data_IF_721259263857
#
_entry.id   IF_721259263857
#
_cell.length_a   1.000
_cell.length_b   1.000
_cell.length_c   1.000
_cell.angle_alpha   90.00
_cell.angle_beta   90.00
_cell.angle_gamma   90.00
#
_symmetry.space_group_name_H-M   'P 1'
#
loop_
_entity.id
_entity.type
_entity.pdbx_description
1 polymer ?
#
# COMPACT_ATOMS: atom_id res chain seq x y z
N UNK A 1 -29.48 -3.34 17.61
CA UNK A 1 -28.11 -2.67 18.34
C UNK A 1 -26.68 -3.39 17.32
N UNK A 2 -25.96 -2.29 16.91
CA UNK A 2 -24.95 -2.51 16.19
C UNK A 2 -23.66 -2.80 17.27
N UNK A 3 -23.01 -4.04 17.45
CA UNK A 3 -21.47 -3.90 17.82
C UNK A 3 -20.52 -3.03 17.36
N UNK A 4 -20.02 -2.35 18.44
CA UNK A 4 -18.77 -1.71 18.02
C UNK A 4 -17.53 -2.69 18.43
N UNK A 5 -16.52 -2.98 17.39
CA UNK A 5 -15.74 -3.91 17.40
C UNK A 5 -13.97 -2.88 17.99
N UNK A 6 -14.04 -2.81 19.25
CA UNK A 6 -12.62 -2.24 19.63
C UNK A 6 -11.65 -3.22 18.76
N UNK A 7 -10.18 -2.39 18.46
CA UNK A 7 -9.39 -3.44 17.37
C UNK A 7 -8.59 -4.06 18.19
N UNK A 8 -7.86 -4.57 17.69
CA UNK A 8 -6.89 -5.72 19.07
C UNK A 8 -5.82 -4.33 19.80
N UNK A 9 -5.83 -5.17 20.87
CA UNK A 9 -4.83 -3.99 21.53
C UNK A 9 -3.62 -4.41 21.42
N UNK A 10 -2.34 -3.32 21.29
CA UNK A 10 -1.11 -4.37 21.33
C UNK A 10 -0.78 -5.45 22.07
N UNK A 11 -0.19 -6.44 21.12
CA UNK A 11 0.41 -8.01 22.31
C UNK A 11 1.20 -7.35 23.22
N UNK A 12 2.22 -5.99 22.95
CA UNK A 12 3.39 -5.99 23.56
C UNK A 12 3.19 -4.89 24.35
N UNK A 13 2.72 -4.52 25.86
CA UNK A 13 3.52 -3.16 26.28
C UNK A 13 3.77 -2.38 26.04
N UNK A 14 3.04 -1.30 25.09
CA UNK A 14 3.89 -0.24 24.68
C UNK A 14 4.05 1.05 25.89
N UNK A 15 5.23 1.63 26.16
CA UNK A 15 5.07 2.95 27.43
C UNK A 15 4.21 3.95 26.52
N UNK A 16 3.60 4.66 27.42
CA UNK A 16 2.74 5.84 27.15
C UNK A 16 3.71 7.20 26.68
N UNK A 17 3.80 7.20 25.11
CA UNK A 17 4.65 8.61 25.10
C UNK A 17 4.46 9.55 25.77
N UNK A 18 5.73 10.14 26.49
CA UNK A 18 5.20 11.41 26.77
C UNK A 18 4.40 13.25 26.36
N UNK A 19 4.48 12.91 25.38
CA UNK A 19 3.43 13.79 24.19
C UNK A 19 2.09 13.53 24.52
N UNK A 20 1.20 12.27 24.88
CA UNK A 20 0.36 12.25 25.23
C UNK A 20 0.04 12.68 26.33
N UNK A 21 0.80 12.38 28.10
CA UNK A 21 0.76 12.58 29.48
C UNK A 21 0.87 14.22 29.86
N UNK A 22 1.37 15.00 28.48
CA UNK A 22 1.43 16.69 28.62
C UNK A 22 -0.16 17.22 27.77
N UNK A 23 -0.60 15.87 26.49
CA UNK A 23 -1.66 16.61 26.36
C UNK A 23 -2.75 16.15 27.41
N UNK A 24 -2.84 15.22 28.18
CA UNK A 24 -3.96 15.42 28.84
C UNK A 24 -3.68 14.29 30.40
N UNK A 25 -3.16 14.95 30.96
CA UNK A 25 -2.22 14.86 32.35
C UNK A 25 -3.03 14.04 33.26
N UNK A 26 -3.20 13.02 33.95
CA UNK A 26 -3.71 11.48 34.35
C UNK A 26 -4.80 11.19 33.75
N UNK A 27 -4.75 10.77 32.25
CA UNK A 27 -5.39 9.84 31.91
C UNK A 27 -4.53 8.81 31.39
N UNK A 28 -5.40 7.39 31.67
CA UNK A 28 -5.15 6.15 31.70
C UNK A 28 -5.01 5.92 29.96
N UNK A 29 -4.06 5.81 29.04
CA UNK A 29 -4.20 5.15 27.80
C UNK A 29 -3.70 3.91 27.40
N UNK A 30 -4.78 3.48 26.17
CA UNK A 30 -4.43 2.09 25.94
C UNK A 30 -4.27 2.04 24.18
N UNK A 31 -2.72 1.09 24.16
CA UNK A 31 -2.22 1.25 22.45
C UNK A 31 -2.54 0.24 21.75
N UNK A 32 -3.53 0.58 20.77
CA UNK A 32 -4.30 -0.36 19.43
C UNK A 32 -3.18 -0.52 18.57
N UNK A 33 -3.53 -1.88 17.52
CA UNK A 33 -3.23 -2.09 16.61
C UNK A 33 -3.95 -1.43 15.64
N UNK A 34 -5.03 -1.11 15.23
CA UNK A 34 -6.25 -0.65 14.64
C UNK A 34 -6.91 -0.22 15.17
N UNK A 35 -8.00 0.81 14.61
CA UNK A 35 -9.14 1.49 15.04
C UNK A 35 -9.75 1.74 13.80
N UNK A 36 -11.44 1.28 13.43
CA UNK A 36 -12.14 1.55 13.12
C UNK A 36 -13.16 1.86 12.59
N UNK A 37 -13.41 3.81 11.84
CA UNK A 37 -14.16 5.05 12.50
C UNK A 37 -15.44 4.32 11.21
N UNK A 38 -16.39 5.26 11.06
CA UNK A 38 -17.40 5.79 10.61
C UNK A 38 -16.91 7.08 10.57
N UNK A 39 -16.51 7.42 9.38
CA UNK A 39 -17.46 8.61 8.65
C UNK A 39 -16.95 9.48 7.56
N UNK A 40 -17.30 10.10 6.29
CA UNK A 40 -17.17 10.78 5.22
C UNK A 40 -16.92 12.26 5.79
N UNK A 41 -15.84 12.50 5.62
CA UNK A 41 -14.67 13.92 6.00
C UNK A 41 -14.68 14.77 5.05
N UNK A 42 -14.87 16.62 5.70
CA UNK A 42 -14.99 17.60 4.12
C UNK A 42 -13.31 18.49 4.61
N UNK A 43 -12.58 19.09 3.38
CA UNK A 43 -11.32 19.11 3.74
C UNK A 43 -11.51 20.79 5.09
N UNK A 44 -10.46 21.22 5.02
CA UNK A 44 -10.13 22.46 5.78
C UNK A 44 -8.49 22.51 4.48
N UNK A 45 -8.53 23.59 4.37
CA UNK A 45 -7.30 23.93 3.66
C UNK A 45 -5.46 24.39 4.08
N UNK A 46 -5.68 24.06 5.32
CA UNK A 46 -4.20 23.68 6.20
C UNK A 46 -4.13 22.19 6.63
N UNK A 47 -4.12 21.34 5.86
CA UNK A 47 -3.63 20.43 5.83
C UNK A 47 -2.25 19.29 5.96
N UNK A 48 -1.83 18.94 6.90
CA UNK A 48 -0.54 18.22 7.48
C UNK A 48 -0.15 16.73 7.04
N UNK A 49 0.88 16.52 5.76
CA UNK A 49 1.21 15.50 6.27
C UNK A 49 1.93 14.18 7.34
N UNK A 50 1.08 13.52 7.90
CA UNK A 50 2.61 12.53 9.22
C UNK A 50 2.33 10.94 9.01
N UNK A 51 2.85 10.34 9.52
CA UNK A 51 2.83 8.86 10.11
C UNK A 51 2.10 8.64 10.94
N UNK A 52 1.66 7.93 10.92
CA UNK A 52 0.92 7.51 12.64
C UNK A 52 1.79 6.18 13.31
N UNK A 53 1.91 6.62 14.17
CA UNK A 53 3.24 5.74 14.81
C UNK A 53 2.97 4.86 15.87
N UNK A 54 1.83 5.65 16.65
CA UNK A 54 0.66 4.57 17.14
C UNK A 54 -0.82 5.38 17.81
N UNK A 55 -1.48 4.19 17.91
CA UNK A 55 -2.90 4.86 18.67
C UNK A 55 -3.12 4.70 19.69
N UNK A 56 -4.16 5.22 20.58
CA UNK A 56 -4.18 5.42 21.67
C UNK A 56 -5.64 6.04 22.03
N UNK A 57 -6.55 4.96 22.84
CA UNK A 57 -7.70 5.02 23.66
C UNK A 57 -7.95 5.81 24.70
N UNK A 58 -7.95 6.76 25.23
CA UNK A 58 -8.17 6.82 26.78
C UNK A 58 -8.84 5.73 27.10
N UNK A 59 -8.47 5.07 28.65
CA UNK A 59 -9.34 4.06 28.88
C UNK A 59 -10.59 4.23 29.56
N UNK A 60 -11.81 2.90 29.06
CA UNK A 60 -13.19 3.03 29.10
C UNK A 60 -13.91 4.08 28.15
N UNK A 61 -13.19 4.88 27.03
CA UNK A 61 -13.43 5.43 26.34
C UNK A 61 -14.00 5.25 25.01
N UNK A 62 -14.70 5.58 24.33
CA UNK A 62 -15.19 5.13 23.12
C UNK A 62 -13.89 5.33 22.10
N UNK A 63 -14.03 4.69 21.02
CA UNK A 63 -12.81 4.71 19.80
C UNK A 63 -12.63 6.17 19.02
N UNK A 64 -14.20 6.60 19.24
CA UNK A 64 -14.27 8.11 18.32
C UNK A 64 -13.57 9.30 19.47
N UNK A 65 -12.68 8.69 20.75
CA UNK A 65 -12.24 9.37 21.24
C UNK A 65 -10.56 9.38 21.09
N UNK A 66 -9.59 8.19 20.14
CA UNK A 66 -8.64 8.09 20.05
C UNK A 66 -7.98 9.11 19.47
N UNK A 67 -6.62 8.60 20.01
CA UNK A 67 -5.60 10.26 20.14
C UNK A 67 -4.37 8.95 19.53
N UNK A 68 -3.97 10.08 17.92
CA UNK A 68 -2.87 9.55 17.48
C UNK A 68 -1.50 10.36 17.44
N UNK A 69 -0.54 9.45 17.72
CA UNK A 69 0.49 10.09 17.94
C UNK A 69 1.34 10.07 16.26
N UNK A 70 1.95 10.90 16.21
CA UNK A 70 2.11 11.32 14.85
C UNK A 70 3.15 11.91 14.35
N UNK A 71 4.28 11.10 13.39
CA UNK A 71 5.41 12.01 12.88
C UNK A 71 5.42 12.60 11.86
N UNK A 72 5.56 14.37 11.47
CA UNK A 72 5.51 15.00 10.90
C UNK A 72 6.08 14.50 9.72
N UNK A 73 5.75 14.47 8.20
CA UNK A 73 6.66 14.21 6.78
C UNK A 73 6.44 15.52 6.14
N UNK A 74 7.21 16.26 5.37
CA UNK A 74 7.79 17.21 4.61
C UNK A 74 7.47 16.51 3.37
N UNK A 75 6.74 17.25 1.99
CA UNK A 75 6.82 17.47 0.94
C UNK A 75 8.34 17.09 0.13
N UNK A 76 8.97 16.24 -0.53
CA UNK A 76 10.16 16.36 -1.09
C UNK A 76 9.79 16.57 -2.56
N UNK A 77 11.43 16.18 -3.36
CA UNK A 77 10.80 16.28 -4.79
C UNK A 77 10.56 15.47 -5.64
N UNK A 78 10.48 15.89 -6.86
CA UNK A 78 9.75 14.58 -7.78
C UNK A 78 10.74 13.51 -7.58
N UNK A 79 10.72 12.50 -7.56
CA UNK A 79 12.19 11.82 -8.21
C UNK A 79 12.28 11.01 -8.92
N UNK A 80 13.18 11.50 -10.04
CA UNK A 80 12.90 11.38 -11.62
C UNK A 80 13.23 9.60 -11.55
N UNK A 81 13.63 8.65 -10.89
CA UNK A 81 13.69 7.27 -11.46
C UNK A 81 12.25 6.98 -11.41
N UNK A 82 10.94 7.44 -10.47
CA UNK A 82 9.93 6.97 -9.85
C UNK A 82 8.90 7.47 -11.10
N UNK A 83 9.23 8.88 -11.41
CA UNK A 83 8.47 9.84 -11.85
C UNK A 83 7.25 10.67 -10.95
N UNK A 84 7.99 9.82 -9.44
CA UNK A 84 7.26 10.24 -8.43
C UNK A 84 6.97 11.43 -7.23
N UNK A 85 6.50 11.59 -6.61
CA UNK A 85 6.42 12.98 -5.02
C UNK A 85 7.27 11.95 -3.82
N UNK A 86 8.20 12.10 -3.93
CA UNK A 86 8.78 11.96 -2.37
C UNK A 86 8.14 12.97 -1.40
N UNK A 87 8.15 11.51 -0.02
CA UNK A 87 7.27 11.95 1.37
C UNK A 87 8.48 12.03 2.23
N UNK A 88 8.97 12.91 3.08
CA UNK A 88 10.08 12.72 4.04
C UNK A 88 9.39 12.86 5.36
N UNK A 89 10.31 11.74 6.35
CA UNK A 89 9.70 11.67 7.37
C UNK A 89 10.53 12.44 8.39
N UNK A 90 10.20 13.70 9.43
CA UNK A 90 10.91 14.67 9.77
C UNK A 90 10.74 14.58 11.53
N UNK A 91 11.63 14.74 11.96
CA UNK A 91 11.76 14.12 13.87
C UNK A 91 10.58 14.58 14.28
N UNK A 92 9.87 15.76 14.08
CA UNK A 92 8.94 16.19 14.79
C UNK A 92 7.58 15.54 15.06
N UNK A 93 6.99 15.44 16.37
CA UNK A 93 6.30 14.68 16.99
C UNK A 93 5.23 15.53 17.32
N UNK A 94 3.52 15.11 17.21
CA UNK A 94 2.67 15.82 17.73
C UNK A 94 1.31 14.90 18.00
N UNK A 95 0.60 14.99 18.47
CA UNK A 95 -0.95 14.16 18.87
C UNK A 95 -2.16 15.04 18.20
N UNK A 96 -3.17 14.15 17.54
CA UNK A 96 -4.26 14.45 17.02
C UNK A 96 -5.63 13.61 17.44
N UNK A 97 -6.85 14.24 17.51
CA UNK A 97 -7.75 13.39 17.43
C UNK A 97 -7.67 12.37 16.45
N UNK A 98 -8.14 11.27 16.32
CA UNK A 98 -8.40 10.84 14.86
C UNK A 98 -9.31 10.86 14.17
N UNK A 99 -10.21 11.99 14.85
CA UNK A 99 -11.37 12.41 14.24
C UNK A 99 -10.82 13.63 13.04
N UNK A 100 -9.45 14.02 13.00
CA UNK A 100 -8.95 15.01 12.05
C UNK A 100 -8.32 14.21 10.92
N UNK A 101 -8.16 13.04 10.77
CA UNK A 101 -7.43 12.51 9.81
C UNK A 101 -8.71 12.72 8.42
N UNK A 102 -7.93 13.81 7.87
CA UNK A 102 -8.85 13.52 6.35
C UNK A 102 -8.70 12.23 5.10
N UNK A 103 -7.35 11.66 5.10
CA UNK A 103 -7.34 10.48 4.46
C UNK A 103 -5.82 9.54 4.49
N UNK A 104 -6.06 9.05 4.23
CA UNK A 104 -4.80 7.86 4.33
C UNK A 104 -4.27 7.89 2.87
N UNK A 105 -2.93 8.26 3.01
CA UNK A 105 -1.69 7.85 1.84
C UNK A 105 -1.13 6.51 1.89
N UNK A 106 -1.02 6.07 0.43
CA UNK A 106 -0.62 4.79 -0.24
C UNK A 106 1.07 5.77 -0.04
N UNK A 107 2.03 5.37 0.25
CA UNK A 107 3.40 5.11 0.05
C UNK A 107 4.27 4.27 0.58
N UNK A 108 5.18 3.99 -0.74
CA UNK A 108 6.28 2.73 -0.76
C UNK A 108 7.47 3.25 -0.24
N UNK A 109 8.56 2.64 0.32
CA UNK A 109 9.88 3.27 0.79
C UNK A 109 10.18 3.22 -0.50
N UNK A 110 11.20 4.17 -0.28
CA UNK A 110 12.06 4.57 -1.32
C UNK A 110 13.66 3.56 -2.12
N UNK A 111 13.08 2.90 -2.19
CA UNK A 111 14.23 1.57 -2.06
C UNK A 111 15.77 1.81 -3.08
N UNK A 112 15.46 2.55 -4.14
CA UNK A 112 16.69 3.05 -5.11
C UNK A 112 17.50 3.52 -3.93
N UNK A 113 16.94 5.12 -3.28
CA UNK A 113 17.78 6.10 -2.42
C UNK A 113 18.20 5.33 -1.08
N UNK A 114 16.98 4.09 -0.96
CA UNK A 114 17.67 3.39 0.03
C UNK A 114 18.27 2.19 0.34
N UNK A 115 18.89 2.15 -1.20
CA UNK A 115 19.92 1.01 -1.24
C UNK A 115 19.57 -0.34 -1.08
N UNK A 116 18.12 -1.07 -0.78
CA UNK A 116 17.66 -1.85 -0.54
C UNK A 116 17.82 -3.16 -0.56
N UNK A 117 18.49 -4.01 0.35
CA UNK A 117 18.97 -5.37 -0.63
C UNK A 117 17.68 -6.03 -0.62
N UNK A 118 17.89 -6.84 -1.83
CA UNK A 118 17.28 -8.36 -2.17
C UNK A 118 18.01 -9.35 -1.64
N UNK A 119 17.09 -9.53 -0.59
CA UNK A 119 17.85 -11.19 0.00
C UNK A 119 16.39 -12.41 -0.11
N UNK A 120 17.30 -13.75 -1.18
CA UNK A 120 16.53 -14.66 -0.90
C UNK A 120 15.98 -15.68 -0.02
N UNK A 121 15.08 -15.25 0.69
CA UNK A 121 14.97 -15.77 2.32
C UNK A 121 13.37 -15.37 2.47
N UNK A 122 11.96 -14.93 2.27
CA UNK A 122 10.71 -15.18 2.18
C UNK A 122 9.85 -15.77 1.84
N UNK A 123 9.14 -16.38 2.91
CA UNK A 123 8.47 -17.70 2.41
C UNK A 123 7.16 -16.92 2.09
N UNK A 124 6.73 -17.12 1.16
CA UNK A 124 5.44 -16.88 0.43
C UNK A 124 4.43 -17.30 0.87
N UNK A 125 3.07 -16.26 1.67
CA UNK A 125 1.85 -16.16 1.83
C UNK A 125 1.24 -16.50 0.34
N UNK A 126 0.44 -17.59 -0.35
CA UNK A 126 -0.08 -18.15 -1.40
C UNK A 126 -1.50 -18.38 -0.73
N UNK A 127 -2.45 -18.18 -1.20
CA UNK A 127 -4.18 -18.03 -0.19
C UNK A 127 -4.10 -18.40 1.41
N UNK A 128 -3.44 -17.29 1.76
CA UNK A 128 -3.39 -17.58 3.47
C UNK A 128 -2.72 -18.68 3.90
N UNK A 129 -1.96 -19.52 2.48
CA UNK A 129 -1.27 -21.02 3.28
C UNK A 129 0.41 -20.46 3.27
N UNK A 130 1.24 -20.80 4.24
CA UNK A 130 2.53 -20.61 4.02
C UNK A 130 3.06 -21.52 2.56
N UNK A 131 3.62 -20.80 2.09
CA UNK A 131 4.12 -21.84 0.93
C UNK A 131 6.13 -22.37 1.04
N UNK A 132 6.64 -23.34 0.73
CA UNK A 132 7.69 -23.34 0.78
C UNK A 132 9.16 -22.91 -0.06
N UNK A 133 8.17 -22.68 -0.87
CA UNK A 133 8.69 -21.17 -2.21
C UNK A 133 9.29 -20.49 -1.64
N UNK A 134 10.74 -20.64 -1.60
CA UNK A 134 11.58 -19.00 -1.44
C UNK A 134 11.17 -18.10 -2.38
N UNK A 135 10.83 -16.88 -2.10
CA UNK A 135 10.46 -15.90 -3.09
C UNK A 135 12.30 -14.78 -2.54
N UNK A 136 12.40 -14.13 -3.82
CA UNK A 136 12.95 -13.12 -3.48
C UNK A 136 12.16 -11.97 -2.84
N UNK A 137 12.91 -11.77 -1.60
CA UNK A 137 12.60 -10.43 -0.68
C UNK A 137 13.16 -9.12 -0.49
N UNK A 138 12.53 -7.93 -0.48
CA UNK A 138 12.98 -6.93 -0.59
C UNK A 138 13.18 -6.98 1.34
N UNK A 139 14.89 -6.38 1.69
CA UNK A 139 14.85 -6.17 2.93
C UNK A 139 15.03 -4.81 2.86
N UNK A 140 14.30 -4.16 3.70
CA UNK A 140 13.96 -2.24 3.77
C UNK A 140 15.44 -2.09 4.91
N UNK A 141 16.01 -0.78 3.86
CA UNK A 141 16.88 0.06 4.93
C UNK A 141 16.36 0.77 5.89
N UNK A 142 16.46 1.35 6.86
CA UNK A 142 16.01 2.54 8.05
C UNK A 142 16.46 3.97 6.71
N UNK A 143 15.25 3.98 5.94
CA UNK A 143 15.51 5.82 5.26
C UNK A 143 14.40 6.07 6.41
N UNK A 144 14.23 7.36 5.73
CA UNK A 144 12.84 8.57 6.21
C UNK A 144 12.20 8.32 4.69
N UNK A 145 12.50 8.04 3.53
CA UNK A 145 12.38 8.49 2.17
C UNK A 145 11.32 7.87 1.77
N UNK A 146 10.12 8.34 1.42
CA UNK A 146 8.89 7.38 0.81
C UNK A 146 8.45 7.99 -0.93
N UNK A 147 7.65 7.54 -1.16
CA UNK A 147 7.13 7.51 -2.50
C UNK A 147 6.07 7.24 -2.43
N UNK A 148 5.25 8.55 -2.74
CA UNK A 148 3.51 9.02 -3.01
C UNK A 148 3.14 8.01 -4.39
N UNK A 149 2.31 7.15 -4.20
CA UNK A 149 1.36 6.88 -5.46
C UNK A 149 0.15 7.07 -5.76
N UNK A 150 0.89 8.47 -6.55
CA UNK A 150 -0.22 9.55 -7.05
C UNK A 150 -1.40 9.02 -7.77
N UNK A 151 -0.86 7.90 -8.05
CA UNK A 151 -2.22 6.91 -9.00
C UNK A 151 -3.17 5.77 -7.82
N UNK A 152 -2.93 6.35 -6.62
CA UNK A 152 -4.02 5.54 -5.29
C UNK A 152 -5.33 5.73 -5.93
N UNK A 153 -6.15 4.15 -6.11
CA UNK A 153 -7.87 4.61 -7.10
C UNK A 153 -8.57 5.13 -5.36
N UNK A 154 -8.42 5.18 -4.05
CA UNK A 154 -8.80 5.77 -3.03
C UNK A 154 -8.47 6.72 -3.23
N UNK A 155 -9.22 8.09 -2.40
CA UNK A 155 -8.64 9.40 -2.34
C UNK A 155 -7.94 10.08 -3.52
N UNK A 156 -7.67 9.56 -4.78
CA UNK A 156 -7.01 9.64 -5.73
C UNK A 156 -6.60 11.38 -6.35
N UNK A 157 -7.90 12.08 -5.80
CA UNK A 157 -7.46 13.38 -5.78
C UNK A 157 -6.88 14.29 -5.36
N UNK A 158 -6.48 14.00 -3.99
CA UNK A 158 -5.59 14.15 -2.26
C UNK A 158 -4.29 13.74 -2.87
N UNK A 159 -4.19 12.45 -3.30
CA UNK A 159 -2.96 11.90 -3.69
C UNK A 159 -2.38 12.74 -4.75
N UNK A 160 -2.51 13.19 -5.87
CA UNK A 160 -2.59 14.34 -6.76
C UNK A 160 -2.12 15.78 -6.06
N UNK A 161 -2.93 16.08 -5.49
CA UNK A 161 -2.75 17.51 -5.39
C UNK A 161 -1.72 17.80 -4.12
N UNK A 162 -1.53 16.50 -3.41
CA UNK A 162 0.27 16.16 -2.38
C UNK A 162 0.74 16.20 -3.27
N UNK A 163 1.02 15.30 -4.51
CA UNK A 163 1.87 15.14 -5.55
C UNK A 163 1.98 16.18 -5.84
N UNK A 164 1.81 17.51 -6.30
CA UNK A 164 2.00 18.51 -6.96
C UNK A 164 2.01 18.25 -8.37
N UNK A 165 1.50 17.05 -9.06
CA UNK A 165 2.01 16.72 -10.30
C UNK A 165 0.70 17.12 -11.26
N UNK A 166 1.28 18.10 -12.37
CA UNK A 166 0.57 18.78 -13.55
C UNK A 166 0.20 17.57 -14.55
N UNK A 167 -0.99 17.48 -14.30
CA UNK A 167 -1.55 16.32 -15.05
C UNK A 167 -2.29 17.15 -16.32
N UNK A 168 -1.62 16.83 -17.54
CA UNK A 168 -2.24 17.64 -18.53
C UNK A 168 -3.42 16.89 -18.90
N UNK A 169 -4.72 17.64 -18.98
CA UNK A 169 -5.59 16.65 -19.61
C UNK A 169 -5.85 16.43 -20.93
N UNK A 170 -5.94 14.47 -21.03
CA UNK A 170 -6.36 14.02 -22.16
C UNK A 170 -7.39 14.86 -23.14
N UNK A 171 -6.61 15.09 -23.83
CA UNK A 171 -8.09 15.49 -25.35
C UNK A 171 -9.08 14.29 -25.70
N UNK A 172 -9.91 14.81 -26.03
CA UNK A 172 -10.87 13.58 -27.03
C UNK A 172 -10.49 13.20 -28.47
N UNK A 173 -9.10 13.86 -28.68
CA UNK A 173 -8.43 12.97 -30.28
C UNK A 173 -7.82 12.16 -29.61
N UNK A 174 -6.83 12.62 -28.16
CA UNK A 174 -5.69 11.65 -28.19
C UNK A 174 -6.72 10.44 -27.10
N UNK A 175 -7.57 10.80 -27.04
CA UNK A 175 -8.39 9.49 -26.07
C UNK A 175 -8.72 8.32 -27.80
N UNK A 176 -9.29 9.09 -28.53
CA UNK A 176 -9.81 8.27 -29.72
C UNK A 176 -8.52 7.75 -30.56
N UNK A 177 -7.43 8.53 -30.70
CA UNK A 177 -6.33 7.73 -31.08
C UNK A 177 -5.57 7.03 -30.48
N UNK A 178 -5.61 6.69 -29.14
CA UNK A 178 -5.18 5.69 -28.55
C UNK A 178 -6.04 4.45 -27.91
N UNK A 179 -7.21 4.94 -28.37
CA UNK A 179 -8.57 3.72 -28.33
C UNK A 179 -8.46 2.90 -29.82
N UNK A 180 -8.18 3.65 -30.90
CA UNK A 180 -8.41 3.23 -32.33
C UNK A 180 -6.77 2.06 -32.12
N UNK A 181 -5.96 2.80 -31.72
CA UNK A 181 -4.35 2.11 -31.78
C UNK A 181 -4.25 0.89 -30.55
N UNK A 182 -5.32 0.87 -29.61
CA UNK A 182 -5.29 -0.15 -28.50
C UNK A 182 -5.93 -1.30 -29.32
N UNK A 183 -6.77 -1.06 -30.03
CA UNK A 183 -7.38 -1.81 -31.23
C UNK A 183 -7.07 -2.20 -31.79
N UNK A 184 -6.29 -1.87 -32.68
CA UNK A 184 -5.63 -2.68 -33.87
C UNK A 184 -4.29 -3.92 -33.34
N UNK A 185 -3.54 -2.73 -31.87
CA UNK A 185 -2.40 -4.04 -31.40
C UNK A 185 -3.41 -5.12 -31.13
N UNK A 186 -4.79 -4.85 -30.51
CA UNK A 186 -5.50 -5.95 -29.97
C UNK A 186 -5.99 -6.98 -31.11
N UNK A 187 -6.45 -6.79 -32.04
CA UNK A 187 -6.51 -7.33 -33.11
C UNK A 187 -5.40 -7.99 -33.83
N UNK A 188 -4.73 -7.37 -34.11
CA UNK A 188 -3.24 -8.08 -34.90
C UNK A 188 -2.46 -8.72 -33.55
N UNK A 189 -2.88 -9.21 -32.77
CA UNK A 189 -2.16 -10.27 -31.79
C UNK A 189 -2.36 -11.36 -32.34
N UNK A 190 -1.71 -12.17 -32.78
CA UNK A 190 -1.76 -13.72 -33.53
C UNK A 190 -2.46 -14.35 -32.36
N UNK A 191 -2.86 -15.52 -32.82
CA UNK A 191 -3.85 -16.52 -32.30
C UNK A 191 -2.71 -17.42 -32.37
N UNK A 192 -1.94 -17.65 -32.00
CA UNK A 192 -0.55 -18.52 -31.91
C UNK A 192 -0.28 -18.63 -30.36
N UNK A 193 -0.44 -19.70 -29.73
CA UNK A 193 -0.46 -20.92 -29.79
C UNK A 193 -1.61 -21.64 -29.16
N UNK A 194 -2.29 -22.23 -29.86
CA UNK A 194 -3.38 -23.46 -29.42
C UNK A 194 -3.36 -24.92 -30.15
N UNK A 195 -2.20 -24.50 -31.09
CA UNK A 195 -2.15 -25.65 -32.44
C UNK A 195 -1.09 -26.81 -32.02
N UNK A 196 -0.23 -26.41 -31.33
CA UNK A 196 1.30 -26.62 -30.81
C UNK A 196 0.98 -28.29 -29.80
N UNK A 197 -0.54 -28.30 -29.08
CA UNK A 197 -0.25 -29.45 -27.95
C UNK A 197 -1.09 -30.40 -28.80
N UNK A 198 -1.45 -30.44 -29.81
CA UNK A 198 -2.64 -31.93 -30.62
C UNK A 198 -2.05 -32.65 -31.25
N UNK A 199 -0.84 -31.87 -32.26
CA UNK A 199 -0.27 -32.79 -33.45
C UNK A 199 1.16 -33.45 -32.12
N UNK A 200 1.51 -33.42 -31.41
CA UNK A 200 2.67 -33.85 -30.53
C UNK A 200 1.92 -35.51 -29.61
N UNK A 201 0.48 -35.45 -29.49
CA UNK A 201 0.29 -36.44 -29.17
C UNK A 201 -1.23 -37.37 -29.88
N UNK A 202 -0.74 -37.59 -30.98
CA UNK A 202 -0.93 -38.45 -32.17
C UNK A 202 0.16 -39.28 -32.41
N UNK A 203 1.57 -39.09 -32.22
CA UNK A 203 2.35 -39.83 -32.65
C UNK A 203 3.06 -40.69 -31.92
N UNK A 204 2.50 -40.68 -30.61
CA UNK A 204 3.28 -41.76 -29.56
C UNK A 204 2.05 -42.96 -29.47
N UNK A 205 1.09 -43.28 -29.99
CA UNK A 205 0.58 -44.02 -29.83
C UNK A 205 0.38 -45.26 -30.65
N UNK A 206 1.09 -45.29 -31.90
CA UNK A 206 1.98 -46.83 -32.57
C UNK A 206 2.69 -46.95 -32.67
N UNK A 207 3.34 -47.45 -32.18
CA UNK A 207 4.76 -48.42 -31.74
C UNK A 207 4.82 -48.90 -30.24
N UNK A 208 3.25 -49.60 -29.52
CA UNK A 208 3.72 -50.82 -28.88
C UNK A 208 2.80 -51.79 -29.01
N UNK A 209 2.52 -52.24 -30.41
CA UNK A 209 2.13 -53.67 -30.43
C UNK A 209 2.97 -54.61 -31.27
N UNK A 210 3.83 -54.81 -30.91
CA UNK A 210 4.51 -55.80 -31.55
C UNK A 210 5.58 -56.42 -30.67
N UNK A 211 5.86 -56.96 -29.50
CA UNK A 211 7.10 -58.24 -29.04
C UNK A 211 6.20 -58.35 -27.79
N UNK A 212 5.58 -59.63 -28.31
CA UNK A 212 4.89 -60.67 -26.79
C UNK A 212 4.73 -62.02 -28.20
N UNK A 213 5.94 -62.80 -28.77
CA UNK A 213 5.31 -64.16 -29.40
C UNK A 213 6.93 -64.35 -28.90
N UNK A 214 7.71 -65.18 -28.48
CA UNK A 214 8.63 -66.78 -28.07
C UNK A 214 8.93 -66.90 -27.01
#
# INVERSE_FOLDING_TARGET
MAEFQQGRRCKNEVPTPNILRVTAPGAEYVCFEGVTLRNGQTLKDQSTVAQVQSIWIPDCQAPVKAVIVLKQCSIGRLVPRYGMREIKRTEHQFTRSVKEVVTVLNVQHNCHKGQCEVTMSQTKMIERKICDVMVSGITHAKTSSFILNSAAHYSGELHRRIANTKLTAVTPEQWNTTIAHGLDVWHDVPRQKKKEKQAANQTNHLDTESEVEQ
#
